data_IF_154259344759
#
_entry.id   IF_154259344759
#
_cell.length_a   1.000
_cell.length_b   1.000
_cell.length_c   1.000
_cell.angle_alpha   90.00
_cell.angle_beta   90.00
_cell.angle_gamma   90.00
#
_symmetry.space_group_name_H-M   'P 1'
#
loop_
_entity.id
_entity.type
_entity.pdbx_description
1 polymer ?
#
# COMPACT_ATOMS: atom_id res chain seq x y z
N UNK A 1 18.97 52.22 -29.17
CA UNK A 1 20.27 52.29 -27.76
C UNK A 1 18.46 51.68 -27.23
N UNK A 2 18.76 50.69 -26.25
CA UNK A 2 17.58 50.60 -25.62
C UNK A 2 18.37 50.67 -23.80
N UNK A 3 17.52 51.49 -23.00
CA UNK A 3 17.51 52.09 -21.77
C UNK A 3 17.10 51.24 -20.85
N UNK A 4 18.05 50.18 -20.07
CA UNK A 4 17.40 49.49 -18.89
C UNK A 4 17.37 50.30 -17.87
N UNK A 5 16.16 50.51 -17.22
CA UNK A 5 15.26 51.01 -15.89
C UNK A 5 15.61 50.34 -15.02
N UNK A 6 16.70 50.17 -14.19
CA UNK A 6 16.90 50.34 -12.94
C UNK A 6 16.12 50.38 -11.86
N UNK A 7 15.36 50.52 -12.12
CA UNK A 7 14.30 50.41 -10.59
C UNK A 7 14.35 49.15 -9.69
N UNK A 8 15.13 49.08 -8.95
CA UNK A 8 14.71 47.73 -8.31
C UNK A 8 14.24 47.60 -6.96
N UNK A 9 13.75 46.49 -6.50
CA UNK A 9 12.89 46.88 -5.41
C UNK A 9 13.50 47.00 -4.01
N UNK A 10 12.58 47.82 -3.22
CA UNK A 10 13.26 48.51 -2.09
C UNK A 10 13.36 47.45 -1.06
N UNK A 11 13.67 47.10 -0.16
CA UNK A 11 14.81 46.30 0.70
C UNK A 11 12.98 46.02 1.82
N UNK A 12 12.23 47.10 1.69
CA UNK A 12 10.72 47.07 2.56
C UNK A 12 9.59 46.15 1.85
N UNK A 13 9.70 46.27 0.41
CA UNK A 13 8.84 45.81 -0.39
C UNK A 13 9.33 44.11 -0.56
N UNK A 14 10.77 43.58 -0.51
CA UNK A 14 10.57 42.36 -0.47
C UNK A 14 10.64 41.53 1.14
N UNK A 15 10.84 42.77 2.00
CA UNK A 15 10.75 42.08 3.59
C UNK A 15 9.38 41.69 3.69
N UNK A 16 8.59 42.82 3.34
CA UNK A 16 6.69 42.37 3.54
C UNK A 16 6.74 40.89 2.97
N UNK A 17 6.97 40.51 1.66
CA UNK A 17 6.51 39.50 1.05
C UNK A 17 6.87 38.53 2.03
N UNK A 18 8.36 38.04 2.20
CA UNK A 18 8.70 37.25 2.98
C UNK A 18 8.41 37.02 4.66
N UNK A 19 7.73 37.84 4.92
CA UNK A 19 6.67 38.03 5.89
C UNK A 19 5.57 37.48 5.81
N UNK A 20 4.72 37.70 4.72
CA UNK A 20 3.44 36.98 4.11
C UNK A 20 3.58 35.35 3.87
N UNK A 21 4.64 34.96 3.29
CA UNK A 21 4.77 34.17 2.80
C UNK A 21 5.47 33.08 3.58
N UNK A 22 6.23 33.75 5.28
CA UNK A 22 6.09 32.79 6.42
C UNK A 22 5.33 32.49 7.11
N UNK A 23 4.22 33.55 7.32
CA UNK A 23 2.86 33.01 7.72
C UNK A 23 1.79 32.25 7.64
N UNK A 24 2.14 32.07 5.77
CA UNK A 24 0.99 31.44 4.71
C UNK A 24 1.60 30.03 5.08
N UNK A 25 3.32 29.88 4.89
CA UNK A 25 3.69 28.43 5.36
C UNK A 25 3.34 28.06 6.86
N UNK A 26 3.80 28.92 7.95
CA UNK A 26 3.42 27.83 9.27
C UNK A 26 1.94 27.36 9.51
N UNK A 27 0.52 27.93 8.97
CA UNK A 27 -0.95 27.48 8.89
C UNK A 27 -0.54 26.26 7.96
N UNK A 28 0.41 26.45 6.65
CA UNK A 28 -0.08 25.28 5.80
C UNK A 28 0.63 23.99 5.89
N UNK A 29 1.83 23.99 6.47
CA UNK A 29 2.10 22.83 7.12
C UNK A 29 1.70 21.85 7.71
N UNK A 30 0.81 21.91 8.73
CA UNK A 30 0.05 21.14 9.76
C UNK A 30 -0.87 20.10 8.87
N UNK A 31 -1.76 21.26 7.61
CA UNK A 31 -2.43 20.31 6.89
C UNK A 31 -2.02 19.90 6.44
N UNK A 32 -1.05 20.06 5.25
CA UNK A 32 0.33 18.89 4.16
C UNK A 32 0.36 18.18 4.91
N UNK A 33 0.53 17.77 5.84
CA UNK A 33 1.11 16.74 6.99
C UNK A 33 -0.14 15.63 6.65
N UNK A 34 -1.23 15.90 7.49
CA UNK A 34 -2.16 15.08 7.76
C UNK A 34 -2.74 14.75 6.50
N UNK A 35 -2.70 14.97 5.17
CA UNK A 35 -2.98 15.48 3.80
C UNK A 35 -2.11 13.93 3.31
N UNK A 36 -0.80 14.28 3.30
CA UNK A 36 0.33 12.68 3.14
C UNK A 36 -0.14 11.82 4.11
N UNK A 37 -0.37 11.78 5.07
CA UNK A 37 -0.64 10.01 5.88
C UNK A 37 -1.86 9.49 4.98
N UNK A 38 -2.95 10.51 5.22
CA UNK A 38 -4.42 10.00 4.03
C UNK A 38 -3.95 9.22 3.31
N UNK A 39 -2.94 10.16 2.19
CA UNK A 39 -3.04 9.73 0.89
C UNK A 39 -1.86 8.11 1.13
N UNK A 40 -1.47 8.24 2.28
CA UNK A 40 -0.23 7.31 2.27
C UNK A 40 -1.08 6.15 2.83
N UNK A 41 -2.32 6.26 3.18
CA UNK A 41 -3.51 4.63 3.54
C UNK A 41 -4.09 4.46 2.33
N UNK A 42 -4.42 5.43 1.71
CA UNK A 42 -4.79 5.08 0.39
C UNK A 42 -4.21 4.71 -0.45
N UNK A 43 -2.89 4.69 -0.51
CA UNK A 43 -1.81 4.00 -1.80
C UNK A 43 -1.25 2.56 -1.05
N UNK A 44 -1.54 2.79 0.22
CA UNK A 44 -1.58 1.44 1.10
C UNK A 44 -2.55 0.18 0.57
N UNK A 45 -3.99 0.83 0.54
CA UNK A 45 -5.13 0.05 0.43
C UNK A 45 -5.34 -0.58 -1.16
N UNK A 46 -5.18 0.67 -1.97
CA UNK A 46 -4.98 0.60 -3.67
C UNK A 46 -4.25 -0.79 -3.95
N UNK A 47 -2.76 -0.56 -2.87
CA UNK A 47 -2.02 -1.85 -3.68
C UNK A 47 -2.34 -2.83 -3.29
N UNK A 48 -2.91 -3.06 -2.11
CA UNK A 48 -3.63 -4.55 -0.95
C UNK A 48 -4.68 -4.85 -2.09
N UNK A 49 -5.21 -4.20 -2.64
CA UNK A 49 -6.51 -4.66 -3.32
C UNK A 49 -5.66 -4.97 -4.96
N UNK A 50 -4.66 -4.26 -5.59
CA UNK A 50 -4.24 -4.83 -6.86
C UNK A 50 -3.36 -6.43 -5.99
N UNK A 51 -2.91 -6.55 -5.19
CA UNK A 51 -2.52 -8.08 -4.71
C UNK A 51 -3.29 -9.08 -4.71
N UNK A 52 -4.07 -8.74 -4.39
CA UNK A 52 -5.80 -9.40 -4.04
C UNK A 52 -6.00 -9.65 -5.35
N UNK A 53 -6.42 -8.99 -6.12
CA UNK A 53 -6.76 -9.09 -8.28
C UNK A 53 -5.79 -10.01 -8.66
N UNK A 54 -4.13 -9.88 -8.00
CA UNK A 54 -3.44 -10.67 -9.06
C UNK A 54 -3.04 -12.10 -8.44
N UNK A 55 -3.72 -11.97 -6.87
CA UNK A 55 -3.58 -13.79 -6.34
C UNK A 55 -5.18 -14.06 -6.32
N UNK A 56 -6.17 -13.26 -7.49
CA UNK A 56 -6.75 -14.06 -8.03
C UNK A 56 -6.59 -14.59 -9.36
N UNK A 57 -6.19 -13.73 -9.95
CA UNK A 57 -6.07 -13.93 -11.47
C UNK A 57 -4.76 -15.65 -11.33
N UNK A 58 -4.02 -15.45 -10.57
CA UNK A 58 -2.72 -16.74 -9.78
C UNK A 58 -3.71 -18.31 -9.73
N UNK A 59 -4.57 -18.00 -8.87
CA UNK A 59 -5.17 -18.95 -8.67
C UNK A 59 -6.14 -19.23 -9.68
N UNK A 60 -6.97 -18.85 -10.33
CA UNK A 60 -7.94 -18.75 -11.60
C UNK A 60 -6.79 -19.79 -12.38
N UNK A 61 -5.93 -19.13 -12.87
CA UNK A 61 -4.62 -19.61 -13.74
C UNK A 61 -4.49 -21.23 -13.45
N UNK A 62 -3.92 -21.03 -12.19
CA UNK A 62 -3.44 -22.48 -11.86
C UNK A 62 -4.38 -23.54 -11.74
N UNK A 63 -5.67 -23.43 -11.16
CA UNK A 63 -7.24 -23.71 -11.09
C UNK A 63 -7.17 -24.27 -12.98
N UNK A 64 -7.16 -23.91 -13.64
CA UNK A 64 -7.26 -23.90 -15.00
C UNK A 64 -6.17 -25.23 -15.75
N UNK A 65 -4.97 -24.96 -15.41
CA UNK A 65 -3.93 -25.68 -15.80
C UNK A 65 -3.32 -26.67 -14.91
N UNK A 66 -4.52 -26.84 -13.52
CA UNK A 66 -4.21 -28.15 -12.65
C UNK A 66 -2.84 -27.98 -11.54
N UNK A 67 -2.31 -26.83 -11.83
CA UNK A 67 -0.88 -26.50 -10.89
C UNK A 67 -1.15 -26.10 -9.02
N UNK A 68 -2.17 -26.22 -9.23
CA UNK A 68 -2.63 -25.35 -7.41
C UNK A 68 -1.64 -26.27 -6.49
N UNK A 69 -1.73 -27.59 -7.00
CA UNK A 69 -0.75 -28.19 -5.90
C UNK A 69 0.65 -27.96 -5.70
N UNK A 70 1.17 -26.81 -5.85
CA UNK A 70 2.50 -26.20 -5.99
C UNK A 70 2.49 -25.14 -4.70
N UNK A 71 1.09 -24.74 -4.67
CA UNK A 71 0.46 -23.82 -3.56
C UNK A 71 -0.01 -24.34 -2.66
N UNK A 72 -0.55 -25.74 -2.42
CA UNK A 72 -1.41 -25.89 -1.75
C UNK A 72 -0.88 -26.25 -0.52
N UNK A 73 -1.33 -25.59 0.58
CA UNK A 73 -0.81 -26.28 2.04
C UNK A 73 -2.30 -26.53 2.68
N UNK A 74 -2.09 -27.10 4.02
CA UNK A 74 -3.51 -27.61 5.10
C UNK A 74 -4.48 -26.86 5.07
N UNK A 75 -3.83 -25.50 5.12
CA UNK A 75 -5.32 -24.76 5.47
C UNK A 75 -5.74 -23.60 4.20
N UNK A 76 -5.14 -24.23 2.95
CA UNK A 76 -5.61 -23.58 1.75
C UNK A 76 -4.65 -23.26 0.77
N UNK A 77 -4.39 -22.51 -0.34
CA UNK A 77 -3.37 -22.04 -1.11
C UNK A 77 -2.84 -21.03 -0.71
N UNK A 78 -1.27 -20.93 -0.87
CA UNK A 78 -0.78 -19.35 -0.02
C UNK A 78 0.24 -18.75 -1.68
N UNK A 79 0.23 -17.82 -2.00
CA UNK A 79 0.57 -17.36 -3.42
C UNK A 79 1.74 -16.01 -2.49
N UNK A 80 3.16 -16.00 -2.31
CA UNK A 80 3.71 -15.01 -1.86
C UNK A 80 4.42 -13.71 -3.05
N UNK A 81 4.00 -12.57 -2.58
CA UNK A 81 4.17 -11.38 -3.54
C UNK A 81 5.21 -11.06 -4.69
N UNK A 82 6.45 -11.52 -4.08
CA UNK A 82 7.46 -11.80 -4.87
C UNK A 82 7.30 -13.26 -5.90
N UNK A 83 7.37 -13.96 -5.44
CA UNK A 83 7.94 -15.29 -6.05
C UNK A 83 6.65 -15.74 -6.97
N UNK A 84 5.69 -15.07 -6.65
CA UNK A 84 4.74 -16.00 -7.27
C UNK A 84 3.64 -15.29 -7.88
N UNK A 85 3.53 -13.71 -7.22
CA UNK A 85 2.43 -12.56 -8.31
C UNK A 85 3.76 -11.62 -8.88
N UNK A 86 5.26 -11.87 -8.77
CA UNK A 86 5.69 -10.89 -9.49
C UNK A 86 5.56 -9.49 -8.61
N UNK A 87 5.33 -9.19 -7.81
CA UNK A 87 4.71 -8.39 -6.93
C UNK A 87 5.62 -7.69 -5.83
N UNK A 88 7.05 -7.60 -6.16
CA UNK A 88 7.76 -7.02 -5.02
C UNK A 88 9.23 -6.94 -5.23
N UNK A 89 9.57 -7.02 -6.86
CA UNK A 89 10.88 -7.04 -7.27
C UNK A 89 11.82 -5.74 -6.51
N UNK A 90 11.33 -4.20 -6.40
CA UNK A 90 11.62 -3.20 -6.18
C UNK A 90 10.78 -2.49 -4.48
N UNK A 91 9.93 -3.19 -4.30
CA UNK A 91 9.06 -2.61 -3.65
C UNK A 91 9.18 -2.81 -2.32
N UNK A 92 9.23 -1.71 -1.68
CA UNK A 92 8.94 -1.79 0.22
C UNK A 92 7.97 -2.19 0.73
N UNK A 93 6.99 -3.51 -0.03
CA UNK A 93 6.01 -4.04 0.30
C UNK A 93 6.29 -5.48 0.54
N UNK A 94 6.27 -6.44 1.28
CA UNK A 94 6.24 -7.60 1.87
C UNK A 94 5.06 -7.86 2.00
N UNK A 95 4.50 -9.34 1.57
CA UNK A 95 3.80 -10.08 2.00
C UNK A 95 3.32 -11.60 1.14
N UNK A 96 2.19 -12.06 1.61
CA UNK A 96 1.81 -13.22 1.14
C UNK A 96 0.18 -13.20 1.04
N UNK A 97 -0.35 -13.97 0.19
CA UNK A 97 -2.39 -14.07 0.00
C UNK A 97 -2.67 -15.45 0.53
N UNK A 98 -3.26 -15.94 0.80
CA UNK A 98 -4.20 -17.04 1.43
C UNK A 98 -5.19 -17.41 0.45
N UNK A 99 -5.50 -18.11 0.10
CA UNK A 99 -6.75 -18.36 -0.48
C UNK A 99 -7.65 -19.66 0.46
N UNK A 100 -8.50 -19.54 0.75
CA UNK A 100 -9.52 -20.75 1.35
C UNK A 100 -10.62 -21.01 0.58
N UNK A 101 -10.81 -22.12 0.14
CA UNK A 101 -11.77 -22.89 -0.33
C UNK A 101 -12.96 -23.60 0.81
N UNK A 102 -14.17 -23.09 0.86
CA UNK A 102 -14.80 -23.41 1.92
C UNK A 102 -15.79 -24.61 1.04
N UNK A 103 -16.48 -25.68 1.79
CA UNK A 103 -16.84 -26.92 0.89
C UNK A 103 -18.20 -26.29 0.32
N UNK A 104 -18.55 -25.35 0.16
CA UNK A 104 -19.77 -25.11 -0.98
C UNK A 104 -18.74 -24.00 -2.27
N UNK A 105 -17.50 -25.13 -2.27
CA UNK A 105 -16.29 -24.16 -3.01
C UNK A 105 -16.43 -22.77 -3.74
N UNK A 106 -16.37 -22.05 -2.51
CA UNK A 106 -16.18 -20.66 -2.76
C UNK A 106 -14.93 -19.83 -2.30
N UNK A 107 -13.70 -19.51 -3.20
CA UNK A 107 -12.30 -18.91 -2.37
C UNK A 107 -12.83 -17.46 -1.65
N UNK A 108 -11.98 -17.62 -0.80
CA UNK A 108 -12.15 -16.57 0.13
C UNK A 108 -10.86 -16.44 0.24
N UNK A 109 -10.72 -14.90 0.23
CA UNK A 109 -8.45 -14.29 -0.24
C UNK A 109 -8.72 -13.54 0.84
N UNK A 110 -7.44 -14.02 1.33
CA UNK A 110 -6.86 -13.16 2.83
C UNK A 110 -5.44 -12.63 2.36
N UNK A 111 -5.37 -11.39 2.13
CA UNK A 111 -4.13 -11.09 2.20
C UNK A 111 -3.25 -10.03 3.67
N UNK A 112 -2.51 -10.64 4.00
CA UNK A 112 -1.20 -9.90 4.83
C UNK A 112 0.14 -9.45 4.33
N UNK A 113 0.01 -7.83 4.28
CA UNK A 113 0.76 -7.26 3.51
C UNK A 113 1.51 -6.00 4.83
N UNK A 114 2.82 -5.82 4.46
CA UNK A 114 3.43 -4.94 5.90
C UNK A 114 3.76 -4.05 4.16
N UNK A 115 4.31 -2.89 4.45
CA UNK A 115 5.08 -1.35 4.01
C UNK A 115 5.94 -0.64 5.44
N UNK A 116 6.43 0.34 4.96
CA UNK A 116 7.48 1.12 5.67
C UNK A 116 6.45 1.75 6.95
N UNK A 117 5.19 2.03 6.46
CA UNK A 117 4.55 2.92 7.51
C UNK A 117 3.09 2.01 8.09
N UNK A 118 2.29 1.01 7.78
CA UNK A 118 1.10 -0.07 7.89
C UNK A 118 1.20 -1.52 7.50
N UNK A 119 0.73 -2.12 7.84
CA UNK A 119 0.54 -3.82 8.04
C UNK A 119 -1.30 -3.66 8.02
N UNK A 120 -1.54 -4.83 7.42
CA UNK A 120 -2.62 -5.89 7.56
C UNK A 120 -2.23 -7.08 7.61
N UNK A 121 -3.03 -7.59 8.63
CA UNK A 121 -2.85 -9.43 8.26
C UNK A 121 -4.09 -10.14 8.50
N UNK A 122 -4.16 -11.01 7.83
CA UNK A 122 -5.63 -11.86 7.15
C UNK A 122 -6.85 -10.73 6.78
N UNK A 123 -6.51 -9.69 6.00
CA UNK A 123 -7.73 -9.07 5.52
C UNK A 123 -8.16 -9.60 4.55
N UNK A 124 -9.69 -9.09 4.46
CA UNK A 124 -10.71 -9.63 3.16
C UNK A 124 -10.70 -8.26 2.55
N UNK A 125 -11.15 -8.35 0.66
CA UNK A 125 -11.48 -7.31 0.42
C UNK A 125 -12.82 -6.25 1.11
N UNK A 126 -13.77 -7.09 1.74
CA UNK A 126 -14.44 -6.15 3.27
C UNK A 126 -13.58 -5.15 3.91
N UNK A 127 -12.28 -5.90 4.23
CA UNK A 127 -11.63 -5.20 5.31
C UNK A 127 -10.68 -3.71 4.87
N UNK A 128 -10.53 -4.17 3.64
CA UNK A 128 -9.50 -3.15 2.81
C UNK A 128 -10.61 -1.87 2.84
N UNK A 129 -11.81 -1.58 2.87
CA UNK A 129 -12.83 -0.60 2.81
C UNK A 129 -12.76 0.08 3.92
N UNK A 130 -12.05 -0.04 4.55
CA UNK A 130 -12.20 0.50 6.32
C UNK A 130 -10.56 0.66 6.69
N UNK A 131 -9.83 1.82 6.01
CA UNK A 131 -8.23 2.06 6.33
C UNK A 131 -8.09 2.84 7.67
N UNK A 132 -8.90 3.01 8.32
CA UNK A 132 -9.14 2.69 9.73
C UNK A 132 -8.22 2.10 10.85
N UNK A 133 -8.44 0.94 10.13
CA UNK A 133 -8.13 -0.32 10.90
C UNK A 133 -6.39 -0.98 10.08
N UNK A 134 -6.05 -0.27 9.44
CA UNK A 134 -4.90 -0.41 9.68
C UNK A 134 -3.72 -0.52 10.49
N UNK A 135 -2.66 -1.29 11.26
CA UNK A 135 -1.93 -1.33 12.01
C UNK A 135 -0.56 -0.89 11.30
N UNK A 136 0.38 -0.22 12.04
CA UNK A 136 1.70 0.00 12.13
C UNK A 136 2.14 -0.88 11.30
N UNK A 137 3.19 -0.28 10.90
CA UNK A 137 4.48 -1.21 9.91
C UNK A 137 4.53 -2.60 11.16
N UNK A 138 4.92 -3.83 10.51
CA UNK A 138 5.42 -4.83 11.09
C UNK A 138 7.02 -5.54 10.31
N UNK A 139 7.80 -5.67 11.31
CA UNK A 139 9.06 -6.66 10.46
C UNK A 139 8.33 -8.47 10.54
N UNK A 140 7.58 -8.63 11.34
CA UNK A 140 6.95 -9.82 11.43
C UNK A 140 6.64 -10.44 9.80
N UNK A 141 5.87 -9.44 9.05
CA UNK A 141 5.29 -9.99 8.04
C UNK A 141 6.45 -10.04 7.15
N UNK A 142 6.65 -11.17 6.36
CA UNK A 142 7.60 -11.53 5.28
C UNK A 142 6.91 -12.13 3.65
N UNK A 143 7.78 -12.18 2.75
CA UNK A 143 7.20 -12.59 1.34
C UNK A 143 7.06 -14.14 1.66
N UNK A 144 7.14 -14.87 2.73
CA UNK A 144 7.24 -16.03 3.34
C UNK A 144 5.48 -16.88 3.25
N UNK A 145 4.77 -17.57 2.93
CA UNK A 145 3.80 -18.28 3.43
C UNK A 145 3.91 -18.82 4.93
N UNK A 146 3.05 -18.75 5.80
CA UNK A 146 3.34 -18.84 7.16
C UNK A 146 2.83 -20.89 7.03
N UNK A 147 3.75 -21.57 8.33
CA UNK A 147 3.48 -22.47 8.13
C UNK A 147 2.05 -23.03 8.96
N UNK A 148 1.50 -22.22 9.67
CA UNK A 148 -0.36 -22.33 9.69
C UNK A 148 -1.26 -21.03 9.91
N UNK A 149 -2.17 -20.89 9.17
CA UNK A 149 -3.18 -20.31 9.11
C UNK A 149 -4.53 -19.88 9.94
N UNK A 150 -4.85 -19.17 11.06
CA UNK A 150 -6.05 -19.03 11.26
C UNK A 150 -6.36 -17.46 10.90
N UNK A 151 -7.92 -17.85 10.75
CA UNK A 151 -8.41 -16.65 9.95
C UNK A 151 -9.36 -15.32 11.04
#
# INVERSE_FOLDING_TARGET
>A
MVRLNNKGFTLVELLAVMVVLAIIMIIAIPSVMSTMSDAQRGMFKIYAEKVLNKAQEAYQSDVLLGTTSSHSKNYGYCYSLREHLELGESSQYHGYVIITVDSKLKPTFYVTLTDTYFSITNYTYADLTNPATFAAASSSITDTCPATFTP
#
